data_IF_217931782248
#
_entry.id   IF_217931782248
#
_cell.length_a   1.000
_cell.length_b   1.000
_cell.length_c   1.000
_cell.angle_alpha   90.00
_cell.angle_beta   90.00
_cell.angle_gamma   90.00
#
_symmetry.space_group_name_H-M   'P 1'
#
loop_
_entity.id
_entity.type
_entity.pdbx_description
1 polymer ?
#
# COMPACT_ATOMS: atom_id res chain seq x y z
N UNK A 1 9.03 10.52 2.45
CA UNK A 1 7.95 10.90 2.83
C UNK A 1 6.74 9.38 2.40
N UNK A 2 7.38 8.34 0.97
CA UNK A 2 7.02 7.31 0.60
C UNK A 2 7.18 6.53 1.30
N UNK A 3 8.83 6.61 1.29
CA UNK A 3 9.98 5.65 1.98
C UNK A 3 9.03 5.54 3.88
N UNK A 4 8.76 6.43 4.34
CA UNK A 4 8.40 6.40 5.37
C UNK A 4 7.21 5.35 5.71
N UNK A 5 6.02 5.27 4.54
CA UNK A 5 5.13 4.91 4.93
C UNK A 5 5.47 2.97 4.29
N UNK A 6 6.43 2.85 3.27
CA UNK A 6 6.84 1.69 3.32
C UNK A 6 7.75 0.74 4.23
N UNK A 7 8.20 2.05 5.24
CA UNK A 7 8.97 1.63 6.72
C UNK A 7 7.87 0.75 7.48
N UNK A 8 7.08 1.87 7.82
CA UNK A 8 5.98 1.34 8.66
C UNK A 8 4.94 0.60 8.98
N UNK A 9 4.78 0.51 7.33
CA UNK A 9 3.35 -0.59 7.08
C UNK A 9 3.23 -1.33 6.24
N UNK A 10 2.49 -2.22 6.04
CA UNK A 10 2.66 -3.35 4.51
C UNK A 10 1.87 -2.88 3.50
N UNK A 11 1.85 -1.76 3.38
CA UNK A 11 1.77 -0.67 1.77
C UNK A 11 2.03 -1.40 0.76
N UNK A 12 3.69 -1.71 0.83
CA UNK A 12 4.51 -2.90 -0.28
C UNK A 12 3.66 -3.70 -0.98
N UNK A 13 3.02 -4.30 -0.21
CA UNK A 13 1.67 -5.63 -0.92
C UNK A 13 0.68 -5.48 -1.32
N UNK A 14 0.40 -3.78 -1.18
CA UNK A 14 -0.94 -3.19 -2.09
C UNK A 14 -0.23 -3.33 -3.87
N UNK A 15 1.05 -2.49 -4.08
CA UNK A 15 1.12 -2.42 -4.98
C UNK A 15 1.64 -3.58 -5.73
N UNK A 16 1.95 -4.44 -5.36
CA UNK A 16 2.51 -6.32 -6.11
C UNK A 16 1.58 -6.95 -5.42
N UNK A 17 0.87 -7.04 -6.04
CA UNK A 17 0.17 -8.70 -6.13
C UNK A 17 0.80 -9.97 -5.98
N UNK A 18 2.10 -9.85 -6.05
CA UNK A 18 2.50 -11.87 -6.00
C UNK A 18 3.45 -11.43 -4.42
N UNK A 19 3.16 -10.32 -4.13
CA UNK A 19 3.59 -10.43 -2.35
C UNK A 19 2.24 -10.00 -1.66
N UNK A 20 1.17 -10.45 -1.80
CA UNK A 20 -0.10 -10.51 -1.31
C UNK A 20 -0.34 -11.80 -0.76
N UNK A 21 0.04 -12.69 -0.20
CA UNK A 21 -0.49 -14.07 0.09
C UNK A 21 -1.88 -14.57 -0.56
N UNK A 22 -2.12 -14.51 -2.04
CA UNK A 22 -3.49 -14.35 -2.17
C UNK A 22 -4.69 -14.20 -1.97
N UNK A 23 -4.53 -13.40 -0.46
CA UNK A 23 -5.83 -12.25 -0.56
C UNK A 23 -6.70 -10.98 -1.22
N UNK A 24 -7.34 -11.20 -2.14
CA UNK A 24 -7.49 -9.74 -2.64
C UNK A 24 -8.47 -8.34 -1.36
N UNK A 25 -7.03 -7.80 -1.03
CA UNK A 25 -7.40 -6.86 -0.73
C UNK A 25 -8.34 -5.88 -1.93
N UNK A 26 -9.85 -5.37 -1.91
CA UNK A 26 -9.99 -4.59 -2.94
C UNK A 26 -9.02 -3.13 -3.55
N UNK A 27 -8.81 -3.12 -4.69
CA UNK A 27 -7.91 -2.39 -4.89
C UNK A 27 -8.61 -1.70 -6.23
N UNK A 28 -8.22 -0.31 -5.87
CA UNK A 28 -8.62 0.49 -7.19
C UNK A 28 -7.89 1.82 -7.44
N UNK A 29 -7.43 1.95 -8.96
CA UNK A 29 -6.08 2.68 -8.93
C UNK A 29 -7.13 3.53 -9.95
N UNK A 30 -6.22 5.04 -10.29
CA UNK A 30 -7.11 6.05 -10.54
C UNK A 30 -5.80 6.11 -12.18
N UNK A 31 -6.43 6.32 -13.49
CA UNK A 31 -5.61 6.69 -14.81
C UNK A 31 -5.26 7.96 -14.76
N UNK A 32 -4.52 8.23 -15.78
CA UNK A 32 -4.38 9.52 -16.09
C UNK A 32 -5.45 10.16 -16.50
N UNK A 33 -6.58 9.45 -17.02
CA UNK A 33 -7.69 10.26 -17.69
C UNK A 33 -8.83 10.07 -16.64
N UNK A 34 -8.34 9.86 -15.16
CA UNK A 34 -9.74 10.35 -13.80
C UNK A 34 -10.18 9.39 -14.17
N UNK A 35 -9.97 7.88 -14.79
CA UNK A 35 -10.94 6.86 -14.76
C UNK A 35 -10.48 5.71 -13.45
N UNK A 36 -11.10 5.31 -12.29
CA UNK A 36 -11.17 4.47 -11.59
C UNK A 36 -11.47 3.14 -12.20
N UNK A 37 -9.95 2.02 -12.34
CA UNK A 37 -10.56 0.66 -12.34
C UNK A 37 -10.20 -0.53 -11.05
N UNK A 38 -10.86 -1.47 -11.72
CA UNK A 38 -10.26 -2.40 -10.23
C UNK A 38 -8.68 -2.93 -10.83
N UNK A 39 -7.86 -3.24 -9.63
CA UNK A 39 -6.81 -3.93 -10.29
C UNK A 39 -7.00 -5.80 -10.15
N UNK A 40 -6.88 -6.07 -11.36
CA UNK A 40 -6.98 -7.37 -11.19
C UNK A 40 -5.49 -8.22 -11.39
N UNK A 41 -5.36 -8.76 -10.86
CA UNK A 41 -4.43 -10.43 -11.25
C UNK A 41 -2.94 -9.94 -11.57
N UNK A 42 -1.64 -9.66 -11.14
CA UNK A 42 -0.61 -9.85 -11.81
C UNK A 42 0.12 -8.53 -12.15
N UNK A 43 -0.78 -7.15 -12.21
CA UNK A 43 -0.14 -6.25 -12.36
C UNK A 43 0.81 -5.25 -11.47
N UNK A 44 1.81 -5.01 -11.59
CA UNK A 44 3.09 -4.27 -10.48
C UNK A 44 3.00 -2.77 -10.73
N UNK A 45 2.09 -2.09 -9.76
CA UNK A 45 1.71 -0.67 -9.35
C UNK A 45 2.82 0.06 -9.48
N UNK A 46 3.88 -0.68 -9.09
CA UNK A 46 5.55 0.00 -9.15
C UNK A 46 6.68 -0.47 -9.91
N UNK A 47 7.22 1.38 -10.77
CA UNK A 47 6.96 2.72 -10.02
C UNK A 47 5.89 2.56 -10.79
N UNK A 48 5.21 4.14 -9.37
CA UNK A 48 3.77 4.61 -9.83
C UNK A 48 3.64 5.42 -10.95
N UNK A 49 4.20 5.95 -11.54
CA UNK A 49 4.81 6.91 -12.72
C UNK A 49 3.52 7.25 -13.61
N UNK A 50 2.83 5.77 -13.79
CA UNK A 50 1.79 5.45 -14.68
C UNK A 50 0.35 6.04 -13.88
N UNK A 51 0.26 5.85 -12.68
CA UNK A 51 -1.13 6.02 -11.82
C UNK A 51 -0.96 7.57 -11.30
N UNK A 52 -2.42 8.27 -11.71
CA UNK A 52 -2.56 9.25 -10.45
C UNK A 52 -2.80 9.49 -9.27
N UNK A 53 -3.27 8.51 -9.37
CA UNK A 53 -3.63 7.96 -7.98
C UNK A 53 -3.71 6.40 -7.74
N UNK A 54 -3.63 5.87 -6.55
CA UNK A 54 -3.63 4.66 -5.85
C UNK A 54 -4.62 4.74 -4.42
N UNK A 55 -5.85 3.98 -4.56
CA UNK A 55 -6.23 4.03 -2.94
C UNK A 55 -6.24 2.32 -2.59
N UNK A 56 -6.32 2.21 -1.14
CA UNK A 56 -5.53 0.96 -0.77
C UNK A 56 -6.51 1.16 1.17
N UNK A 57 -7.09 0.36 0.77
CA UNK A 57 -7.49 -0.01 2.50
C UNK A 57 -7.26 -1.16 3.02
N UNK A 58 -7.57 -1.24 4.46
CA UNK A 58 -6.93 -2.72 5.33
C UNK A 58 -5.67 -2.70 5.51
N UNK A 59 -4.83 -1.01 4.93
CA UNK A 59 -3.33 -1.19 5.77
C UNK A 59 -3.33 -1.68 7.03
N UNK A 60 -2.35 -2.38 7.27
CA UNK A 60 -1.47 -1.94 9.02
C UNK A 60 -0.34 -1.65 8.79
N UNK A 61 -0.67 -0.68 9.83
CA UNK A 61 0.69 0.50 10.68
C UNK A 61 1.27 -0.15 11.62
N UNK A 62 2.70 -0.89 11.49
CA UNK A 62 3.30 -1.78 12.59
C UNK A 62 4.27 -1.61 13.20
N UNK A 63 4.89 -0.38 12.74
CA UNK A 63 6.19 0.82 13.52
C UNK A 63 5.67 2.70 13.70
N UNK A 64 6.73 2.61 14.69
CA UNK A 64 6.45 4.20 15.08
C UNK A 64 7.05 4.96 13.97
N UNK A 65 6.74 6.39 14.46
CA UNK A 65 7.58 7.01 13.28
C UNK A 65 9.30 7.38 13.33
N UNK A 66 10.11 7.58 12.71
CA UNK A 66 10.77 8.31 12.35
C UNK A 66 11.83 8.74 13.81
N UNK A 67 11.14 9.72 14.43
CA UNK A 67 11.55 9.86 15.36
C UNK A 67 12.24 8.80 16.53
N UNK A 68 11.28 7.79 16.70
CA UNK A 68 11.38 6.98 17.07
C UNK A 68 12.27 5.36 16.65
N UNK A 69 12.92 5.89 15.72
CA UNK A 69 13.48 4.96 14.82
C UNK A 69 12.87 3.68 14.33
N UNK A 70 12.14 3.36 13.83
CA UNK A 70 10.88 2.90 13.29
C UNK A 70 10.98 1.38 14.11
N UNK A 71 10.76 1.36 15.46
CA UNK A 71 10.89 0.60 16.57
C UNK A 71 9.44 -0.32 16.42
N UNK A 72 9.28 -1.61 16.82
CA UNK A 72 7.99 -2.12 16.44
C UNK A 72 6.66 -1.40 17.40
N UNK A 73 5.95 -1.36 17.14
CA UNK A 73 4.22 -0.79 17.36
C UNK A 73 3.73 -2.25 18.97
N UNK A 74 3.82 -1.88 19.97
CA UNK A 74 3.07 -3.08 20.69
C UNK A 74 1.18 -3.09 20.76
N UNK A 75 0.75 -1.87 20.13
CA UNK A 75 -0.29 -2.00 19.27
C UNK A 75 -0.68 -1.88 17.78
N UNK A 76 -0.20 -2.54 16.91
CA UNK A 76 -0.63 -2.15 15.62
C UNK A 76 -1.51 -1.22 15.01
N UNK A 77 -1.45 -0.58 14.25
CA UNK A 77 -2.90 0.15 13.71
C UNK A 77 -3.74 -0.38 12.55
N UNK A 78 -4.78 -1.23 12.45
CA UNK A 78 -5.35 -2.45 11.08
C UNK A 78 -6.22 -1.53 10.60
N UNK A 79 -6.74 -2.15 9.60
CA UNK A 79 -7.36 -1.38 8.44
C UNK A 79 -7.57 0.10 8.53
N UNK A 80 -6.57 0.78 8.20
CA UNK A 80 -6.50 1.93 7.72
C UNK A 80 -6.55 1.86 6.49
#
# INVERSE_FOLDING_TARGET
QEENIFRRSNYYRSLDMDLDDGKPADRVYCTINCDTKPLIGGEKMYPMDEFGAIYTSGLTVFRQPENNGYDFMDTPVYDV
#
